data_IF_332848182725
#
_entry.id   IF_332848182725
#
_cell.length_a   1.000
_cell.length_b   1.000
_cell.length_c   1.000
_cell.angle_alpha   90.00
_cell.angle_beta   90.00
_cell.angle_gamma   90.00
#
_symmetry.space_group_name_H-M   'P 1'
#
loop_
_entity.id
_entity.type
_entity.pdbx_description
1 polymer ?
#
# COMPACT_ATOMS: atom_id res chain seq x y z
N UNK A 1 47.21 -17.15 22.37
CA UNK A 1 46.02 -17.53 22.72
C UNK A 1 45.31 -16.88 21.44
N UNK A 2 45.02 -17.71 20.52
CA UNK A 2 44.60 -17.21 19.47
C UNK A 2 43.22 -18.16 19.13
N UNK A 3 42.04 -18.01 19.10
CA UNK A 3 40.87 -18.49 18.80
C UNK A 3 40.84 -18.42 17.09
N UNK A 4 40.77 -19.61 16.33
CA UNK A 4 40.34 -19.61 14.97
C UNK A 4 38.41 -20.17 14.91
N UNK A 5 37.71 -19.02 14.26
CA UNK A 5 36.76 -19.38 13.89
C UNK A 5 36.28 -20.11 12.78
N UNK A 6 36.51 -20.99 12.70
CA UNK A 6 35.93 -22.20 11.43
C UNK A 6 34.87 -21.82 11.02
N UNK A 7 34.64 -21.24 9.68
CA UNK A 7 33.24 -21.56 8.78
C UNK A 7 33.33 -22.70 8.32
N UNK A 8 32.00 -23.66 8.55
CA UNK A 8 31.62 -24.41 8.01
C UNK A 8 30.58 -23.78 7.28
N UNK A 9 30.97 -24.47 5.59
CA UNK A 9 29.81 -24.49 5.09
C UNK A 9 28.38 -25.24 5.02
N UNK A 10 27.21 -24.77 4.74
CA UNK A 10 26.15 -25.40 5.02
C UNK A 10 25.75 -25.83 3.98
N UNK A 11 25.64 -27.46 3.98
CA UNK A 11 25.36 -28.74 2.97
C UNK A 11 24.06 -28.57 2.37
N UNK A 12 24.12 -28.24 1.24
CA UNK A 12 22.59 -27.86 0.84
C UNK A 12 21.43 -28.88 0.57
N UNK A 13 22.13 -30.25 0.90
CA UNK A 13 21.42 -31.23 1.04
C UNK A 13 19.68 -31.54 1.92
N UNK A 14 19.89 -30.59 3.02
CA UNK A 14 19.30 -30.96 3.99
C UNK A 14 18.19 -29.85 4.39
N UNK A 15 17.34 -30.04 3.64
CA UNK A 15 15.73 -29.07 4.18
C UNK A 15 15.12 -29.55 3.15
N UNK A 16 14.54 -30.96 3.03
CA UNK A 16 13.42 -31.34 2.52
C UNK A 16 11.92 -30.62 3.34
N UNK A 17 10.96 -30.03 3.67
CA UNK A 17 9.65 -29.74 3.86
C UNK A 17 9.21 -28.45 3.82
N UNK A 18 8.94 -28.03 2.77
CA UNK A 18 8.06 -27.17 2.41
C UNK A 18 7.18 -27.07 0.63
N UNK A 19 6.06 -27.91 0.62
CA UNK A 19 5.24 -28.03 -0.26
C UNK A 19 5.31 -26.97 -1.00
N UNK A 20 5.73 -26.53 -2.66
CA UNK A 20 5.75 -25.75 -2.93
C UNK A 20 4.52 -25.80 -3.95
N UNK A 21 3.27 -25.34 -3.72
CA UNK A 21 2.10 -25.38 -4.71
C UNK A 21 2.53 -24.67 -6.05
N UNK A 22 2.88 -25.37 -6.90
CA UNK A 22 3.29 -25.08 -7.93
C UNK A 22 1.91 -23.94 -8.62
N UNK A 23 2.34 -22.39 -8.96
CA UNK A 23 1.32 -21.80 -9.69
C UNK A 23 1.19 -22.00 -11.02
N UNK A 24 0.31 -22.48 -11.95
CA UNK A 24 0.00 -22.74 -12.72
C UNK A 24 -0.48 -21.39 -13.70
N UNK A 25 -0.19 -21.11 -14.85
CA UNK A 25 -0.84 -19.59 -15.33
C UNK A 25 -2.57 -19.92 -15.48
N UNK A 26 -3.05 -19.67 -14.82
CA UNK A 26 -5.03 -19.05 -15.44
C UNK A 26 -4.57 -17.82 -16.20
N UNK A 27 -4.54 -18.00 -17.86
CA UNK A 27 -5.30 -17.55 -18.37
C UNK A 27 -6.78 -16.65 -18.13
N UNK A 28 -7.10 -15.63 -18.05
CA UNK A 28 -8.07 -14.79 -17.64
C UNK A 28 -8.35 -15.03 -18.98
N UNK A 29 -10.01 -15.76 -18.98
CA UNK A 29 -10.70 -16.35 -20.10
C UNK A 29 -12.15 -15.17 -19.67
N UNK A 30 -12.44 -14.36 -20.25
CA UNK A 30 -13.88 -13.80 -20.68
C UNK A 30 -14.78 -13.39 -19.35
N UNK A 31 -14.96 -12.33 -19.28
CA UNK A 31 -16.94 -12.12 -18.57
C UNK A 31 -17.04 -10.66 -19.15
N UNK A 32 -17.80 -10.67 -20.58
CA UNK A 32 -18.53 -9.28 -20.55
C UNK A 32 -19.18 -8.03 -19.18
N UNK A 33 -19.10 -7.37 -18.97
CA UNK A 33 -18.87 -6.23 -17.78
C UNK A 33 -20.28 -5.94 -18.59
N UNK A 34 -21.85 -6.12 -17.35
CA UNK A 34 -22.87 -5.73 -17.93
C UNK A 34 -22.76 -3.75 -18.09
N UNK A 35 -24.02 -3.64 -18.69
CA UNK A 35 -24.18 -2.19 -18.63
C UNK A 35 -23.60 -1.19 -17.89
N UNK A 36 -22.04 -0.30 -17.59
CA UNK A 36 -22.23 0.91 -16.50
C UNK A 36 -22.76 1.47 -16.84
N UNK A 37 -23.48 1.69 -15.82
CA UNK A 37 -23.99 3.31 -15.31
C UNK A 37 -23.14 4.31 -15.42
N UNK A 38 -22.60 5.00 -16.48
CA UNK A 38 -21.46 6.26 -16.59
C UNK A 38 -21.59 6.93 -15.87
N UNK A 39 -21.02 7.09 -14.81
CA UNK A 39 -21.20 8.18 -13.66
C UNK A 39 -20.70 9.57 -14.17
N UNK A 40 -21.00 10.59 -14.77
CA UNK A 40 -20.75 11.81 -15.22
C UNK A 40 -19.94 12.93 -13.62
N UNK A 41 -18.67 12.29 -13.91
CA UNK A 41 -17.87 12.72 -13.09
C UNK A 41 -17.73 14.52 -13.08
N UNK A 42 -18.02 14.97 -13.82
CA UNK A 42 -18.06 16.76 -13.81
C UNK A 42 -18.88 17.44 -13.04
N UNK A 43 -20.02 16.69 -13.44
CA UNK A 43 -21.43 16.77 -12.69
C UNK A 43 -21.30 16.52 -11.06
N UNK A 44 -20.96 16.02 -10.85
CA UNK A 44 -20.34 15.13 -9.20
C UNK A 44 -19.60 15.97 -8.93
N UNK A 45 -18.40 16.32 -9.58
CA UNK A 45 -17.60 17.04 -8.95
C UNK A 45 -18.09 18.74 -8.51
N UNK A 46 -18.94 19.37 -9.48
CA UNK A 46 -19.68 20.19 -8.52
C UNK A 46 -20.07 19.99 -7.92
N UNK A 47 -21.28 18.73 -7.83
CA UNK A 47 -21.73 19.38 -6.55
C UNK A 47 -21.12 18.61 -4.75
N UNK A 48 -20.01 18.15 -5.18
CA UNK A 48 -19.48 18.02 -3.98
C UNK A 48 -18.68 18.29 -3.88
N UNK A 49 -18.09 20.21 -4.69
CA UNK A 49 -17.22 21.37 -4.43
C UNK A 49 -17.97 22.43 -2.82
N UNK A 50 -19.28 22.45 -3.01
CA UNK A 50 -19.87 22.71 -1.86
C UNK A 50 -20.42 21.68 -0.71
N UNK A 51 -20.17 20.63 -0.42
CA UNK A 51 -20.85 19.51 0.60
C UNK A 51 -19.65 19.37 1.34
N UNK A 52 -19.91 18.78 2.80
CA UNK A 52 -19.13 18.70 3.71
C UNK A 52 -18.38 17.81 3.48
N UNK A 53 -16.89 17.45 4.07
CA UNK A 53 -15.88 16.39 3.84
C UNK A 53 -16.56 15.52 4.48
N UNK A 54 -17.67 14.77 5.18
CA UNK A 54 -18.10 14.22 5.70
C UNK A 54 -19.63 13.03 4.60
N UNK A 55 -19.94 14.49 3.86
CA UNK A 55 -20.88 13.59 2.73
C UNK A 55 -20.08 13.63 1.34
N UNK A 56 -19.04 14.05 1.43
CA UNK A 56 -18.06 13.54 0.19
C UNK A 56 -17.73 12.13 0.95
N UNK A 57 -17.16 11.76 1.75
CA UNK A 57 -16.72 10.06 2.45
C UNK A 57 -18.09 9.27 2.28
N UNK A 58 -19.43 10.07 2.74
CA UNK A 58 -20.75 9.18 2.87
C UNK A 58 -20.59 8.46 1.31
N UNK A 59 -20.73 9.73 0.47
CA UNK A 59 -21.08 9.32 -1.05
C UNK A 59 -19.65 8.67 -1.63
N UNK A 60 -18.89 8.68 -1.60
CA UNK A 60 -18.01 7.71 -1.95
C UNK A 60 -17.88 6.37 -1.58
N UNK A 61 -18.21 6.21 0.23
CA UNK A 61 -18.31 4.54 0.52
C UNK A 61 -19.46 4.34 0.26
N UNK A 62 -20.35 5.08 -0.39
CA UNK A 62 -21.87 4.47 -1.05
C UNK A 62 -21.80 3.97 -2.42
N UNK A 63 -20.86 5.20 -2.97
CA UNK A 63 -20.61 4.76 -5.09
C UNK A 63 -20.07 3.20 -5.11
N UNK A 64 -18.65 3.39 -4.72
CA UNK A 64 -17.95 2.06 -4.32
C UNK A 64 -17.66 0.89 -3.97
N UNK A 65 -18.98 0.89 -2.61
CA UNK A 65 -18.72 -0.18 -1.93
C UNK A 65 -16.76 -0.61 -1.25
N UNK A 66 -17.26 -2.04 -1.60
CA UNK A 66 -15.80 -2.82 -1.37
C UNK A 66 -14.58 -2.48 -2.45
N UNK A 67 -14.96 -1.68 -3.41
CA UNK A 67 -13.62 -1.02 -4.31
C UNK A 67 -12.84 0.22 -3.92
N UNK A 68 -13.31 0.45 -3.04
CA UNK A 68 -12.52 2.06 -2.18
C UNK A 68 -11.79 1.61 -1.35
N UNK A 69 -10.44 2.34 -1.42
CA UNK A 69 -9.10 1.90 -0.61
C UNK A 69 -8.72 4.01 -0.51
N UNK A 70 -8.57 4.04 0.93
CA UNK A 70 -8.39 5.16 1.65
C UNK A 70 -6.42 4.91 1.60
N UNK A 71 -6.04 5.95 0.95
CA UNK A 71 -4.71 6.06 1.37
C UNK A 71 -3.90 6.60 2.53
N UNK A 72 -3.35 6.03 2.67
CA UNK A 72 -2.69 7.27 4.52
C UNK A 72 -1.42 6.99 4.40
N UNK A 73 -0.95 8.64 4.27
CA UNK A 73 0.59 8.65 4.22
C UNK A 73 0.67 9.27 5.94
N UNK A 74 -0.01 9.35 7.03
CA UNK A 74 0.78 8.59 8.59
C UNK A 74 0.42 10.21 8.94
N UNK A 75 -0.69 11.21 8.77
CA UNK A 75 -0.46 12.53 9.59
C UNK A 75 -2.03 12.88 9.89
N UNK A 76 -3.09 13.67 8.86
CA UNK A 76 -4.00 14.61 8.92
C UNK A 76 -4.87 13.56 8.34
N UNK A 77 -4.69 12.36 7.22
CA UNK A 77 -5.58 11.31 6.80
C UNK A 77 -5.53 10.67 7.69
N UNK A 78 -5.55 10.51 8.72
CA UNK A 78 -5.84 9.53 9.96
C UNK A 78 -7.07 9.94 10.37
N UNK A 79 -7.49 11.40 9.96
CA UNK A 79 -8.97 11.87 10.08
C UNK A 79 -9.60 10.99 8.79
N UNK A 80 -9.95 10.63 7.78
CA UNK A 80 -10.64 10.18 6.83
C UNK A 80 -10.54 8.31 7.48
N UNK A 81 -10.10 7.75 8.49
CA UNK A 81 -9.77 6.71 8.57
C UNK A 81 -11.02 6.42 10.00
N UNK A 82 -10.76 7.48 11.18
CA UNK A 82 -11.47 7.82 11.81
C UNK A 82 -13.29 7.76 11.56
N UNK A 83 -13.43 8.75 10.12
CA UNK A 83 -14.42 8.78 9.83
C UNK A 83 -15.37 7.79 9.11
N UNK A 84 -14.24 7.16 8.57
CA UNK A 84 -14.86 6.30 7.57
C UNK A 84 -14.88 5.07 8.40
N UNK A 85 -14.63 5.07 9.83
CA UNK A 85 -14.68 3.92 10.91
C UNK A 85 -16.49 4.43 11.69
N UNK A 86 -16.66 5.37 11.63
CA UNK A 86 -18.08 5.93 12.16
C UNK A 86 -18.86 5.73 11.10
N UNK A 87 -18.68 5.71 10.01
CA UNK A 87 -19.85 5.54 8.84
C UNK A 87 -20.71 4.06 9.07
N UNK A 88 -19.54 2.84 9.91
CA UNK A 88 -19.94 1.58 9.92
C UNK A 88 -19.95 1.04 8.53
N UNK A 89 -19.50 1.42 7.52
CA UNK A 89 -19.60 0.70 5.78
C UNK A 89 -17.91 0.02 5.82
N UNK A 90 -17.86 -1.46 5.06
CA UNK A 90 -16.81 -1.27 4.81
C UNK A 90 -15.55 -0.70 4.27
N UNK A 91 -14.37 -0.67 4.15
CA UNK A 91 -13.44 0.26 3.67
C UNK A 91 -12.21 -0.89 3.57
N UNK A 92 -11.49 -0.12 2.86
CA UNK A 92 -9.80 -0.48 2.57
C UNK A 92 -9.13 0.30 2.92
N UNK A 93 -7.91 0.11 3.07
CA UNK A 93 -6.52 1.11 3.80
C UNK A 93 -5.40 0.85 2.98
N UNK A 94 -4.80 1.25 2.62
CA UNK A 94 -3.35 1.33 2.08
C UNK A 94 -2.52 2.22 2.45
N UNK A 95 -1.24 2.03 2.38
CA UNK A 95 0.04 3.01 2.19
C UNK A 95 1.20 2.70 1.23
N UNK A 96 1.76 3.49 0.57
CA UNK A 96 2.85 3.57 0.15
C UNK A 96 4.10 3.55 0.94
N UNK A 97 4.75 2.26 1.46
CA UNK A 97 5.91 2.02 2.05
C UNK A 97 7.37 1.86 0.80
N UNK A 98 7.81 3.54 1.34
CA UNK A 98 8.94 3.94 0.31
C UNK A 98 10.36 3.07 0.78
N UNK A 99 10.13 2.49 1.83
CA UNK A 99 11.28 1.53 2.60
C UNK A 99 12.08 2.74 3.07
N UNK A 100 11.70 4.32 2.83
CA UNK A 100 12.51 5.50 3.80
C UNK A 100 11.52 5.82 4.84
N UNK A 101 10.73 5.84 4.97
CA UNK A 101 10.31 6.48 6.30
C UNK A 101 10.81 6.14 7.74
N UNK A 102 10.79 7.51 8.08
CA UNK A 102 10.79 7.24 9.86
C UNK A 102 10.33 6.30 10.54
N UNK A 103 11.06 5.70 11.14
CA UNK A 103 10.77 4.75 12.42
C UNK A 103 9.25 4.83 13.12
N UNK A 104 9.08 6.01 14.29
CA UNK A 104 7.86 6.55 14.27
C UNK A 104 6.76 6.76 13.33
N UNK A 105 7.00 6.96 12.21
CA UNK A 105 5.83 6.03 11.10
C UNK A 105 5.29 4.57 11.14
N UNK A 106 6.41 3.92 11.51
CA UNK A 106 5.79 2.60 11.18
C UNK A 106 5.36 2.11 12.69
N UNK A 107 6.06 2.42 13.76
CA UNK A 107 4.86 2.71 14.78
C UNK A 107 3.45 2.86 15.24
N UNK A 108 3.51 3.72 14.08
CA UNK A 108 2.62 4.74 13.76
C UNK A 108 1.09 3.92 13.48
N UNK A 109 1.85 3.02 12.36
CA UNK A 109 0.57 2.04 11.40
C UNK A 109 0.16 1.05 12.54
N UNK A 110 1.08 0.58 13.14
CA UNK A 110 1.19 -0.58 14.36
C UNK A 110 -0.12 0.07 15.44
N UNK A 111 -0.05 1.32 15.86
CA UNK A 111 -1.03 1.85 16.44
C UNK A 111 -2.38 2.27 16.14
N UNK A 112 -2.27 2.91 14.53
CA UNK A 112 -3.48 2.66 13.71
C UNK A 112 -4.18 1.45 13.69
N UNK A 113 -3.48 0.37 13.35
CA UNK A 113 -4.03 -1.34 13.22
C UNK A 113 -4.73 -1.51 14.29
N UNK A 114 -4.41 -1.53 15.08
CA UNK A 114 -4.67 -1.86 16.61
C UNK A 114 -5.83 -1.32 17.39
N UNK A 115 -6.05 0.14 16.90
CA UNK A 115 -6.75 1.23 17.66
C UNK A 115 -8.28 1.13 16.83
N UNK A 116 -8.09 0.84 15.34
CA UNK A 116 -9.02 0.55 14.34
C UNK A 116 -9.53 -0.84 14.34
N UNK A 117 -8.65 -1.63 14.67
CA UNK A 117 -8.32 -3.14 13.94
C UNK A 117 -8.58 -3.61 12.90
N UNK A 118 -8.34 -2.67 12.09
CA UNK A 118 -8.00 -2.94 10.13
C UNK A 118 -6.72 -2.92 9.99
N UNK A 119 -6.80 -3.73 8.87
CA UNK A 119 -5.02 -4.56 8.08
C UNK A 119 -4.42 -3.31 6.80
N UNK A 120 -3.72 -2.27 7.18
CA UNK A 120 -3.18 -1.85 6.14
C UNK A 120 -2.53 -2.23 5.03
N UNK A 121 -2.86 -1.88 3.95
CA UNK A 121 -2.32 -2.82 2.71
C UNK A 121 -0.97 -1.99 2.40
N UNK A 122 0.51 -2.60 2.92
CA UNK A 122 1.39 -2.32 2.44
C UNK A 122 1.97 -2.10 0.89
N UNK A 123 2.44 -1.21 0.21
CA UNK A 123 2.55 -1.09 -1.01
C UNK A 123 4.18 -0.44 -1.06
N UNK A 124 5.04 -1.77 -2.01
CA UNK A 124 6.36 -1.69 -1.92
C UNK A 124 6.94 -1.15 -3.05
N UNK A 125 7.90 -0.08 -3.61
CA UNK A 125 8.76 -0.07 -4.53
C UNK A 125 8.92 -1.38 -5.26
N UNK A 126 9.24 -1.39 -6.56
CA UNK A 126 9.45 -2.53 -7.24
C UNK A 126 11.34 -2.80 -6.77
N UNK A 127 11.20 -3.88 -6.50
CA UNK A 127 13.25 -3.99 -6.03
C UNK A 127 14.40 -3.40 -7.12
N UNK A 128 13.65 -3.93 -8.20
CA UNK A 128 14.51 -4.15 -9.73
C UNK A 128 14.81 -2.93 -10.20
N UNK A 129 14.19 -1.83 -10.11
CA UNK A 129 14.14 -0.71 -10.55
C UNK A 129 14.86 0.66 -8.85
N UNK A 130 13.97 0.40 -7.85
CA UNK A 130 15.11 0.74 -7.09
C UNK A 130 16.55 0.22 -7.03
N UNK A 131 16.85 -1.09 -7.21
CA UNK A 131 17.87 -1.56 -7.06
C UNK A 131 18.84 -1.05 -8.18
N UNK A 132 18.62 -0.78 -9.40
CA UNK A 132 19.09 -0.28 -10.36
C UNK A 132 19.74 1.57 -10.22
N UNK A 133 18.13 2.41 -9.78
CA UNK A 133 18.48 3.42 -9.20
C UNK A 133 19.71 3.89 -7.90
N UNK A 134 19.98 2.94 -6.96
CA UNK A 134 20.45 2.76 -5.85
C UNK A 134 22.28 2.60 -6.55
N UNK A 135 22.28 1.80 -7.23
CA UNK A 135 23.53 1.37 -7.86
C UNK A 135 24.00 2.77 -8.62
N UNK A 136 23.41 3.00 -9.74
CA UNK A 136 23.65 3.96 -10.65
C UNK A 136 24.12 5.38 -9.78
N UNK A 137 22.91 5.91 -9.03
CA UNK A 137 23.02 7.11 -8.42
C UNK A 137 23.32 7.44 -6.98
N UNK A 138 23.24 6.27 -6.22
CA UNK A 138 23.33 6.51 -4.72
C UNK A 138 22.20 5.96 -4.09
N UNK A 139 22.31 6.43 -2.34
CA UNK A 139 20.73 6.51 -2.02
C UNK A 139 20.40 7.76 -1.63
N UNK A 140 21.08 9.23 -2.02
CA UNK A 140 20.57 10.21 -2.02
C UNK A 140 20.36 10.90 -3.11
N UNK A 141 20.63 10.43 -4.34
CA UNK A 141 20.31 10.81 -5.47
C UNK A 141 19.31 11.84 -5.93
N UNK A 142 17.84 12.02 -4.98
CA UNK A 142 16.98 12.88 -5.04
C UNK A 142 17.29 14.51 -3.76
N UNK A 143 18.33 14.19 -3.25
CA UNK A 143 19.07 15.48 -2.96
C UNK A 143 19.82 16.58 -3.90
N UNK A 144 20.11 16.15 -5.39
CA UNK A 144 21.27 16.52 -6.07
C UNK A 144 20.38 16.97 -7.48
N UNK A 145 19.42 16.25 -7.77
CA UNK A 145 18.86 15.34 -9.17
C UNK A 145 17.58 15.93 -9.03
N UNK A 146 16.99 16.00 -7.71
CA UNK A 146 15.31 16.18 -7.19
C UNK A 146 14.81 14.90 -7.37
N UNK A 147 14.05 14.80 -6.57
CA UNK A 147 13.00 13.73 -6.04
C UNK A 147 11.81 13.37 -7.19
N UNK A 148 11.76 13.52 -8.14
CA UNK A 148 11.18 12.83 -9.32
C UNK A 148 11.15 11.65 -9.34
N UNK A 149 12.25 11.03 -9.79
CA UNK A 149 12.39 9.41 -9.82
C UNK A 149 12.47 8.97 -8.86
N UNK A 150 12.69 9.29 -7.44
CA UNK A 150 13.11 8.80 -6.28
C UNK A 150 11.57 8.61 -6.34
N UNK A 151 10.69 9.49 -6.48
CA UNK A 151 9.21 8.95 -6.00
C UNK A 151 8.70 8.52 -6.96
#
# INVERSE_FOLDING_TARGET
MMLAWSCRALDPTKRADSAIHAMAAVEASCATVGEEDTVDYEKLGKELEIASPLEIIDRALEMFDNEIAITFKFREDVALIEYAKLTGQPFRAFSLNTGRLIPETYRFFDTIEKHYRINIEYMFPDAGEVHALVRSKGLFSFSKDGHQECC
#
